data_IF_751226748190
#
_entry.id   IF_751226748190
#
_cell.length_a   1.000
_cell.length_b   1.000
_cell.length_c   1.000
_cell.angle_alpha   90.00
_cell.angle_beta   90.00
_cell.angle_gamma   90.00
#
_symmetry.space_group_name_H-M   'P 1'
#
loop_
_entity.id
_entity.type
_entity.pdbx_description
1 polymer ?
#
# COMPACT_ATOMS: atom_id res chain seq x y z
N UNK A 1 -38.78 8.08 -13.78
CA UNK A 1 -37.98 6.52 -13.40
C UNK A 1 -36.35 7.65 -12.77
N UNK A 2 -36.36 7.65 -11.78
CA UNK A 2 -35.47 8.20 -10.87
C UNK A 2 -34.01 7.82 -10.92
N UNK A 3 -32.91 7.84 -11.37
CA UNK A 3 -31.53 7.46 -11.57
C UNK A 3 -31.46 6.72 -10.16
N UNK A 4 -30.98 5.71 -9.84
CA UNK A 4 -30.40 5.03 -9.20
C UNK A 4 -28.55 4.52 -9.06
N UNK A 5 -27.74 5.13 -10.17
CA UNK A 5 -26.77 5.24 -10.10
C UNK A 5 -26.21 6.45 -9.31
N UNK A 6 -26.00 6.41 -7.93
CA UNK A 6 -24.99 7.33 -7.31
C UNK A 6 -23.68 7.04 -7.45
N UNK A 7 -23.21 7.71 -7.50
CA UNK A 7 -21.38 7.61 -7.76
C UNK A 7 -21.14 6.47 -6.58
N UNK A 8 -21.28 5.48 -6.72
CA UNK A 8 -20.73 4.67 -5.24
C UNK A 8 -18.65 4.86 -4.83
N UNK A 9 -18.33 5.43 -6.17
CA UNK A 9 -16.95 5.27 -6.44
C UNK A 9 -16.66 7.01 -5.51
N UNK A 10 -17.91 7.54 -5.47
CA UNK A 10 -17.69 8.92 -4.59
C UNK A 10 -17.22 9.13 -2.94
N UNK A 11 -17.74 7.32 -2.37
CA UNK A 11 -17.48 7.37 -0.92
C UNK A 11 -16.89 6.29 -0.74
N UNK A 12 -16.00 5.84 -0.82
CA UNK A 12 -15.04 4.43 -0.76
C UNK A 12 -13.99 6.07 0.33
N UNK A 13 -13.77 6.01 1.45
CA UNK A 13 -12.97 6.08 2.53
C UNK A 13 -11.22 5.77 2.05
N UNK A 14 -10.54 6.64 2.04
CA UNK A 14 -8.96 5.85 1.81
C UNK A 14 -8.87 4.93 3.13
N UNK A 15 -8.90 4.00 2.97
CA UNK A 15 -8.25 2.61 3.52
C UNK A 15 -7.10 2.67 4.26
N UNK A 16 -6.70 1.67 4.63
CA UNK A 16 -5.33 2.08 5.43
C UNK A 16 -4.14 1.18 4.06
N UNK A 17 -5.01 0.15 3.42
CA UNK A 17 -4.08 -0.60 2.14
C UNK A 17 -3.83 0.46 0.95
N UNK A 18 -4.18 1.63 1.01
CA UNK A 18 -4.12 2.86 0.34
C UNK A 18 -2.63 3.38 0.59
N UNK A 19 -2.45 3.79 1.97
CA UNK A 19 -1.64 4.10 2.81
C UNK A 19 -0.22 2.86 2.25
N UNK A 20 -0.43 2.28 2.82
CA UNK A 20 0.38 0.51 2.25
C UNK A 20 0.92 0.50 1.14
N UNK A 21 0.33 0.90 -0.14
CA UNK A 21 0.22 1.00 -1.11
C UNK A 21 1.12 1.93 -1.54
N UNK A 22 0.74 3.64 -1.18
CA UNK A 22 1.40 4.25 -1.53
C UNK A 22 3.13 4.78 -0.85
N UNK A 23 3.33 3.54 0.55
CA UNK A 23 4.74 3.53 1.14
C UNK A 23 5.72 3.21 0.19
N UNK A 24 5.04 1.97 0.00
CA UNK A 24 6.07 1.36 -0.78
C UNK A 24 7.13 1.82 -2.02
N UNK A 25 6.54 2.39 -3.26
CA UNK A 25 7.12 3.49 -4.03
C UNK A 25 7.92 4.68 -3.36
N UNK A 26 7.53 4.97 -2.00
CA UNK A 26 7.95 5.85 -1.14
C UNK A 26 9.38 5.37 -0.84
N UNK A 27 9.27 3.74 -0.18
CA UNK A 27 10.27 3.85 0.30
C UNK A 27 11.41 3.21 -1.08
N UNK A 28 11.34 3.19 -1.85
CA UNK A 28 12.07 2.59 -3.18
C UNK A 28 12.85 4.14 -3.18
N UNK A 29 11.91 5.23 -3.16
CA UNK A 29 12.36 6.72 -3.89
C UNK A 29 13.59 6.64 -2.87
N UNK A 30 12.93 6.52 -1.47
CA UNK A 30 14.28 7.46 -0.56
C UNK A 30 15.08 6.14 -0.60
N UNK A 31 15.04 5.12 -0.90
CA UNK A 31 16.54 3.96 -1.07
C UNK A 31 17.34 5.02 -2.00
N UNK A 32 16.34 5.16 -3.57
CA UNK A 32 17.11 5.88 -4.74
C UNK A 32 17.65 6.95 -4.15
N UNK A 33 17.23 7.93 -3.53
CA UNK A 33 17.50 9.46 -3.30
C UNK A 33 19.04 9.14 -2.27
N UNK A 34 19.03 8.15 -1.23
CA UNK A 34 19.97 8.01 -0.76
C UNK A 34 21.25 7.21 -1.36
N UNK A 35 21.02 6.65 -2.41
CA UNK A 35 22.12 5.86 -3.33
C UNK A 35 22.86 6.99 -3.82
N UNK A 36 22.17 7.81 -4.21
CA UNK A 36 22.26 9.20 -5.52
C UNK A 36 23.39 10.17 -4.11
N UNK A 37 22.82 10.18 -3.26
CA UNK A 37 23.41 11.60 -2.45
C UNK A 37 24.69 11.36 -1.23
N UNK A 38 24.21 9.67 -0.92
CA UNK A 38 25.54 8.93 -0.02
C UNK A 38 26.87 8.54 -0.93
N UNK A 39 26.75 8.61 -2.39
CA UNK A 39 27.29 7.44 -3.25
C UNK A 39 27.63 6.16 -2.96
N UNK A 40 26.60 5.51 -2.72
CA UNK A 40 26.27 4.09 -2.03
C UNK A 40 26.09 3.74 -3.58
N UNK A 41 27.05 2.25 -3.94
CA UNK A 41 25.72 1.32 -4.80
C UNK A 41 24.57 1.24 -5.20
N UNK A 42 24.22 1.58 -6.05
CA UNK A 42 22.61 1.69 -6.42
C UNK A 42 22.00 0.49 -6.16
N UNK A 43 22.44 -0.59 -6.35
CA UNK A 43 21.87 -1.82 -6.23
C UNK A 43 21.81 -2.26 -4.48
N UNK A 44 22.41 -1.52 -3.87
CA UNK A 44 22.30 -1.80 -2.34
C UNK A 44 21.05 -0.82 -1.68
N UNK A 45 21.52 0.32 -2.09
CA UNK A 45 20.29 1.20 -1.64
C UNK A 45 18.70 1.04 -2.28
N UNK A 46 19.09 0.39 -3.77
CA UNK A 46 17.26 -0.39 -3.84
C UNK A 46 17.03 -1.83 -3.30
N UNK A 47 18.04 -2.44 -2.89
CA UNK A 47 17.99 -3.88 -2.15
C UNK A 47 17.83 -3.80 -0.96
N UNK A 48 17.85 -2.85 -0.48
CA UNK A 48 17.57 -2.42 1.26
C UNK A 48 16.32 -2.40 1.00
N UNK A 49 15.65 -1.31 0.40
CA UNK A 49 14.62 -0.39 0.78
C UNK A 49 13.44 -1.50 -0.15
N UNK A 50 14.07 -2.27 -1.03
CA UNK A 50 13.17 -3.96 -1.26
C UNK A 50 12.86 -4.36 -0.04
N UNK A 51 13.54 -4.76 0.67
CA UNK A 51 13.49 -5.26 1.62
C UNK A 51 12.47 -5.14 2.80
N UNK A 52 12.70 -3.80 3.23
CA UNK A 52 11.99 -2.90 3.53
C UNK A 52 10.57 -2.58 2.99
N UNK A 53 10.06 -2.81 2.09
CA UNK A 53 8.85 -3.01 1.36
C UNK A 53 8.18 -4.18 0.94
N UNK A 54 8.90 -5.50 1.47
CA UNK A 54 8.66 -6.86 1.67
C UNK A 54 8.15 -7.04 2.79
N UNK A 55 8.60 -6.05 3.93
CA UNK A 55 8.50 -6.16 5.03
C UNK A 55 6.89 -5.64 5.47
N UNK A 56 6.94 -4.58 4.95
CA UNK A 56 5.51 -3.12 5.03
C UNK A 56 4.31 -4.76 4.08
N UNK A 57 4.91 -5.01 3.07
CA UNK A 57 3.43 -5.61 2.02
C UNK A 57 3.18 -7.29 3.49
N UNK A 58 4.17 -8.02 3.58
CA UNK A 58 3.84 -8.77 4.50
C UNK A 58 3.15 -8.37 5.93
N UNK A 59 3.06 -7.62 6.77
CA UNK A 59 2.39 -7.09 7.43
C UNK A 59 0.67 -6.53 7.36
N UNK A 60 0.83 -6.25 5.80
CA UNK A 60 -0.46 -5.84 5.38
C UNK A 60 -1.34 -6.78 4.97
N UNK A 61 -0.30 -8.20 4.08
CA UNK A 61 -0.67 -9.14 4.10
C UNK A 61 -0.99 -10.07 5.44
N UNK A 62 -0.01 -10.27 5.89
CA UNK A 62 -0.40 -11.73 6.87
C UNK A 62 -0.68 -11.86 8.57
N UNK A 63 -0.41 -9.95 8.86
CA UNK A 63 -1.19 -9.39 9.99
C UNK A 63 -2.08 -8.64 10.27
N UNK A 64 -2.22 -7.88 9.14
CA UNK A 64 -3.26 -6.68 8.82
C UNK A 64 -4.55 -7.66 7.51
N UNK A 65 -4.71 -8.89 7.35
CA UNK A 65 -4.81 -9.64 6.00
C UNK A 65 -6.39 -8.65 5.52
N UNK A 66 -6.54 -8.24 4.39
CA UNK A 66 -7.51 -7.66 3.99
C UNK A 66 -8.87 -8.53 4.22
N UNK A 67 -9.61 -8.25 5.13
CA UNK A 67 -11.10 -9.54 5.80
C UNK A 67 -12.12 -8.62 4.47
N UNK A 68 -12.81 -9.40 3.76
CA UNK A 68 -13.63 -9.10 2.93
C UNK A 68 -14.85 -9.49 3.58
N UNK A 69 -15.48 -8.99 5.09
CA UNK A 69 -15.94 -9.35 5.96
C UNK A 69 -16.84 -7.81 5.65
N UNK A 70 -18.45 -7.85 5.11
CA UNK A 70 -19.56 -6.79 5.34
C UNK A 70 -19.40 -6.46 6.57
N UNK A 71 -19.66 -4.89 6.75
CA UNK A 71 -19.81 -4.56 7.75
C UNK A 71 -20.74 -4.92 8.78
N UNK A 72 -21.62 -5.65 7.76
CA UNK A 72 -23.20 -6.31 8.78
C UNK A 72 -22.90 -8.07 8.67
N UNK A 73 -22.51 -8.50 8.83
CA UNK A 73 -22.12 -9.52 8.99
C UNK A 73 -22.88 -10.83 8.29
N UNK A 74 -23.60 -10.78 7.09
CA UNK A 74 -23.94 -11.68 6.43
C UNK A 74 -23.54 -12.19 5.39
N UNK A 75 -22.88 -13.50 6.14
CA UNK A 75 -22.27 -14.57 5.52
C UNK A 75 -23.92 -14.76 4.22
N UNK A 76 -23.28 -14.93 2.92
CA UNK A 76 -23.83 -15.16 2.00
C UNK A 76 -24.30 -16.68 1.72
#
# INVERSE_FOLDING_TARGET
MRNRFGSRIARVPVSYYDFVLFAVPLVLLAGLVAAATLSIPLHVGITVSGIVSVVVLADAMFIRPPSNRPPNGRSA
#
